data_IF_828027252375
#
_entry.id   IF_828027252375
#
_cell.length_a   1.000
_cell.length_b   1.000
_cell.length_c   1.000
_cell.angle_alpha   90.00
_cell.angle_beta   90.00
_cell.angle_gamma   90.00
#
_symmetry.space_group_name_H-M   'P 1'
#
loop_
_entity.id
_entity.type
_entity.pdbx_description
1 polymer ?
#
# COMPACT_ATOMS: atom_id res chain seq x y z
N UNK A 1 -10.06 12.46 -4.08
CA UNK A 1 -9.68 11.24 -3.81
C UNK A 1 -10.23 11.23 -2.05
N UNK A 2 -10.15 9.88 -2.11
CA UNK A 2 -10.86 9.50 -0.60
C UNK A 2 -9.79 8.83 0.27
N UNK A 3 -9.67 8.55 1.15
CA UNK A 3 -8.63 7.74 1.87
C UNK A 3 -9.00 7.47 3.00
N UNK A 4 -8.37 6.30 4.12
CA UNK A 4 -8.60 5.68 5.15
C UNK A 4 -7.58 5.43 5.56
N UNK A 5 -6.90 5.52 7.00
CA UNK A 5 -5.82 5.14 7.56
C UNK A 5 -6.16 3.57 7.68
N UNK A 6 -5.19 2.88 7.13
CA UNK A 6 -5.47 1.27 7.37
C UNK A 6 -3.98 0.90 8.07
N UNK A 7 -3.95 -0.27 8.85
CA UNK A 7 -2.88 -1.01 9.54
C UNK A 7 -2.21 -1.70 8.29
N UNK A 8 -0.66 -1.98 8.40
CA UNK A 8 -0.19 -2.67 7.75
C UNK A 8 -0.75 -4.32 7.34
N UNK A 9 -1.10 -4.62 8.02
CA UNK A 9 -1.43 -6.37 8.26
C UNK A 9 -3.18 -6.07 7.98
N UNK A 10 -3.57 -5.19 7.76
CA UNK A 10 -5.12 -5.00 6.81
C UNK A 10 -4.95 -4.93 5.21
N UNK A 11 -3.88 -4.28 4.91
CA UNK A 11 -3.45 -4.53 3.68
C UNK A 11 -3.49 -5.45 2.43
N UNK A 12 -4.87 -5.44 1.82
CA UNK A 12 -4.52 -6.66 0.63
C UNK A 12 -4.39 -6.43 -0.88
N UNK A 13 -3.62 -7.33 -1.33
CA UNK A 13 -3.19 -7.30 -2.58
C UNK A 13 -4.19 -7.03 -3.52
N UNK A 14 -3.60 -5.43 -4.36
CA UNK A 14 -4.59 -5.17 -5.19
C UNK A 14 -5.30 -3.67 -4.70
N UNK A 15 -4.71 -3.48 -3.26
CA UNK A 15 -5.30 -2.18 -2.28
C UNK A 15 -4.51 -1.16 -3.10
N UNK A 16 -4.75 -0.28 -3.21
CA UNK A 16 -4.00 0.87 -3.30
C UNK A 16 -4.05 2.10 -2.74
N UNK A 17 -2.34 2.69 -2.18
CA UNK A 17 -2.74 3.29 -0.78
C UNK A 17 -1.83 4.46 -1.47
N UNK A 18 -1.52 5.20 -0.75
CA UNK A 18 -0.78 6.63 -0.90
C UNK A 18 0.27 6.55 -0.08
N UNK A 19 1.61 6.72 -0.57
CA UNK A 19 2.66 6.75 0.51
C UNK A 19 3.27 8.24 -0.11
N UNK A 20 3.49 8.99 0.61
CA UNK A 20 4.99 9.78 0.37
C UNK A 20 4.28 10.61 -0.90
N UNK A 21 3.09 10.97 -1.08
CA UNK A 21 2.75 12.02 -2.63
C UNK A 21 2.46 10.70 -3.04
N UNK A 22 2.75 10.11 -3.29
CA UNK A 22 2.49 9.03 -4.79
C UNK A 22 1.51 7.89 -4.27
N UNK A 23 0.94 7.52 -5.63
CA UNK A 23 -0.29 6.46 -5.65
C UNK A 23 0.70 4.96 -6.00
N UNK A 24 0.11 3.55 -5.05
CA UNK A 24 1.02 2.83 -5.18
C UNK A 24 0.08 1.67 -5.15
N UNK A 25 -0.27 0.68 -6.21
CA UNK A 25 -0.66 -0.26 -6.20
C UNK A 25 0.11 -1.65 -4.89
N UNK A 26 -0.66 -2.49 -4.37
CA UNK A 26 0.31 -3.22 -3.56
C UNK A 26 0.22 -4.68 -4.04
N UNK A 27 1.54 -5.17 -4.56
CA UNK A 27 1.89 -6.33 -5.39
C UNK A 27 1.57 -7.79 -4.00
N UNK A 28 2.36 -7.71 -3.43
CA UNK A 28 2.48 -8.78 -2.36
C UNK A 28 3.14 -8.02 -1.08
N UNK A 29 2.24 -8.80 0.27
CA UNK A 29 2.84 -8.27 1.02
C UNK A 29 3.66 -9.47 1.96
N UNK A 30 5.04 -9.45 2.08
CA UNK A 30 6.26 -10.32 3.12
C UNK A 30 6.15 -10.19 4.32
N UNK A 31 6.91 -11.23 5.40
CA UNK A 31 6.98 -10.93 6.37
C UNK A 31 8.86 -10.78 5.95
N UNK A 32 9.52 -10.17 6.74
CA UNK A 32 10.95 -9.74 6.41
C UNK A 32 11.81 -9.23 7.82
N UNK A 33 12.63 -10.00 7.38
CA UNK A 33 13.54 -9.95 8.75
C UNK A 33 14.05 -8.92 9.45
N UNK A 34 14.23 -7.87 8.14
CA UNK A 34 14.91 -6.47 9.06
C UNK A 34 13.84 -6.27 9.09
N UNK A 35 12.51 -5.71 8.75
CA UNK A 35 11.67 -4.60 8.81
C UNK A 35 10.49 -5.47 9.69
N UNK A 36 9.74 -5.75 9.56
CA UNK A 36 8.72 -7.21 9.91
C UNK A 36 7.75 -7.32 8.31
N UNK A 37 7.62 -6.10 7.49
CA UNK A 37 7.09 -6.38 6.62
C UNK A 37 7.74 -5.99 5.45
N UNK A 38 7.60 -6.31 4.18
CA UNK A 38 7.84 -5.94 3.02
C UNK A 38 6.65 -5.73 1.98
N UNK A 39 6.66 -5.08 1.41
CA UNK A 39 5.17 -4.41 0.52
C UNK A 39 6.46 -4.38 -0.47
N UNK A 40 5.56 -4.92 -1.40
CA UNK A 40 5.94 -4.34 -3.28
C UNK A 40 4.99 -4.23 -3.99
N UNK A 41 5.14 -3.11 -4.54
CA UNK A 41 4.02 -2.38 -4.98
C UNK A 41 4.67 -1.97 -6.19
N UNK A 42 3.64 -1.19 -7.04
CA UNK A 42 3.45 -0.66 -7.82
C UNK A 42 3.64 0.54 -8.20
N UNK A 43 3.94 2.03 -9.33
CA UNK A 43 3.69 3.23 -8.64
C UNK A 43 2.68 3.06 -10.52
N UNK A 44 2.24 4.46 -10.40
CA UNK A 44 1.70 5.27 -11.48
C UNK A 44 1.95 4.40 -12.99
N UNK A 45 3.90 4.69 -13.10
CA UNK A 45 4.26 4.38 -14.15
C UNK A 45 4.16 3.06 -14.32
N UNK A 46 4.06 2.49 -13.46
CA UNK A 46 4.29 0.83 -13.55
C UNK A 46 5.43 -0.06 -13.21
N UNK A 47 6.39 1.02 -12.36
CA UNK A 47 7.33 0.66 -11.96
C UNK A 47 7.22 -0.06 -10.60
N UNK A 48 8.02 -1.46 -10.30
CA UNK A 48 8.07 -2.20 -8.87
C UNK A 48 8.85 -1.23 -7.98
N UNK A 49 8.50 -0.99 -6.73
CA UNK A 49 9.01 -0.82 -5.95
C UNK A 49 8.60 -1.35 -4.24
N UNK A 50 9.65 -1.76 -3.43
CA UNK A 50 9.63 -2.31 -2.45
C UNK A 50 9.40 -0.98 -1.09
N UNK A 51 8.62 -1.24 -0.30
CA UNK A 51 8.28 0.09 1.04
C UNK A 51 8.25 -1.05 2.17
N UNK A 52 9.42 -0.80 3.07
CA UNK A 52 9.60 -1.92 4.22
C UNK A 52 9.02 -1.00 5.54
N UNK A 53 8.25 -2.01 6.39
CA UNK A 53 7.96 -1.21 7.33
C UNK A 53 7.57 -2.14 8.52
N UNK A 54 7.33 -1.48 9.93
CA UNK A 54 7.25 -2.51 10.92
C UNK A 54 5.86 -2.51 10.88
N UNK A 55 5.52 -3.49 11.96
CA UNK A 55 3.91 -4.19 12.06
C UNK A 55 2.93 -3.18 12.66
N UNK A 56 3.63 -1.68 13.02
CA UNK A 56 2.90 -0.89 13.88
C UNK A 56 2.43 -0.11 12.34
N UNK A 57 3.37 -0.13 11.31
CA UNK A 57 2.73 1.20 10.29
C UNK A 57 1.38 1.38 9.56
N UNK A 58 1.19 2.53 9.00
CA UNK A 58 -0.12 2.31 8.75
C UNK A 58 0.01 3.21 7.48
N UNK A 59 -1.10 2.90 6.09
CA UNK A 59 -0.96 3.75 5.07
C UNK A 59 -2.41 4.09 4.79
N UNK A 60 -2.68 5.18 4.34
CA UNK A 60 -3.13 5.37 3.36
C UNK A 60 -4.13 4.91 2.28
N UNK A 61 -5.07 4.13 2.57
CA UNK A 61 -5.51 3.45 1.41
C UNK A 61 -6.35 4.58 0.70
N UNK A 62 -6.73 4.00 -0.19
CA UNK A 62 -7.60 4.91 -1.53
C UNK A 62 -9.00 4.36 -1.70
N UNK A 63 -10.20 4.76 -1.20
CA UNK A 63 -11.38 3.81 -1.33
C UNK A 63 -11.96 4.71 -2.15
N UNK A 64 -11.87 5.36 -3.22
CA UNK A 64 -12.18 6.03 -4.59
C UNK A 64 -13.16 4.94 -4.98
N UNK A 65 -14.06 5.32 -5.02
CA UNK A 65 -14.93 3.94 -5.62
C UNK A 65 -15.36 4.30 -6.79
N UNK A 66 -15.73 5.78 -7.31
CA UNK A 66 -16.59 6.76 -7.86
C UNK A 66 -16.74 5.64 -8.79
N UNK A 67 -15.75 5.48 -9.44
CA UNK A 67 -16.52 5.09 -10.70
C UNK A 67 -17.16 4.52 -11.02
N UNK A 68 -17.79 3.78 -9.73
CA UNK A 68 -18.66 3.42 -9.90
C UNK A 68 -20.28 3.79 -10.44
N UNK A 69 -20.17 4.28 -10.39
CA UNK A 69 -21.35 5.34 -10.83
C UNK A 69 -21.68 5.30 -11.92
#
# INVERSE_FOLDING_TARGET
MTTEIMEVFSLEEGDQILFKGDVYRVISIDNDEEYDYMLRVVDEEGMLRKIGCDSRAAFRLIIDNLQQV
#
